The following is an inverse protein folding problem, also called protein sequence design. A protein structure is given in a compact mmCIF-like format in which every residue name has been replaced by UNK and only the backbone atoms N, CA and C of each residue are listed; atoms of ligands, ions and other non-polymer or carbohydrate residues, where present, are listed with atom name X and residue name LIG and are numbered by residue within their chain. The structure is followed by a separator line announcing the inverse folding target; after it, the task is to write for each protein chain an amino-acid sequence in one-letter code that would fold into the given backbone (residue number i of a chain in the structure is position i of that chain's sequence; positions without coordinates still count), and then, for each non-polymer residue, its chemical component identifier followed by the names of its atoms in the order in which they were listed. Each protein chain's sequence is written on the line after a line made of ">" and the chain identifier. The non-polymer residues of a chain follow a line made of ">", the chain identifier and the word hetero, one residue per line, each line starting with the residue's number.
data_IF_112165119937
#
_entry.id   IF_112165119937
#
_cell.length_a   1.000
_cell.length_b   1.000
_cell.length_c   1.000
_cell.angle_alpha   90.00
_cell.angle_beta   90.00
_cell.angle_gamma   90.00
#
_symmetry.space_group_name_H-M   'P 1'
#
loop_
_entity.id
_entity.type
_entity.pdbx_description
1 polymer ?
#
# COMPACT_ATOMS: atom_id res chain seq x y z
N UNK A 1 -8.92 -3.91 -0.13
CA UNK A 1 -7.92 -4.77 -0.10
C UNK A 1 -7.62 -4.68 -1.44
N UNK A 2 -6.09 -4.83 -1.32
CA UNK A 2 -5.23 -5.26 -2.84
C UNK A 2 -5.13 -6.84 -2.35
N UNK A 3 -5.94 -7.05 -3.82
CA UNK A 3 -6.53 -8.81 -4.03
C UNK A 3 -5.08 -8.83 -4.25
N UNK A 4 -4.33 -9.59 -3.23
CA UNK A 4 -2.95 -10.63 -3.89
C UNK A 4 -3.31 -11.83 -4.01
N UNK A 5 -3.21 -11.41 -5.39
CA UNK A 5 -3.07 -12.90 -6.58
C UNK A 5 -1.93 -13.60 -5.86
N UNK A 6 -1.73 -14.56 -5.92
CA UNK A 6 -0.85 -15.59 -4.53
C UNK A 6 0.56 -15.39 -4.18
N UNK A 7 1.07 -14.61 -5.19
CA UNK A 7 2.95 -14.24 -4.96
C UNK A 7 2.67 -12.58 -5.02
N UNK A 8 2.87 -11.95 -3.89
CA UNK A 8 3.32 -10.26 -4.25
C UNK A 8 4.52 -10.59 -3.80
N UNK A 9 5.91 -10.66 -4.04
CA UNK A 9 6.95 -9.96 -4.21
C UNK A 9 7.38 -9.21 -3.50
N UNK A 10 8.35 -8.95 -2.43
CA UNK A 10 8.97 -7.78 -2.20
C UNK A 10 9.65 -7.21 -3.35
N UNK A 11 9.78 -7.65 -4.16
CA UNK A 11 10.16 -6.66 -4.98
C UNK A 11 9.47 -6.01 -6.24
N UNK A 12 8.17 -6.71 -5.74
CA UNK A 12 7.25 -6.20 -6.70
C UNK A 12 6.62 -4.77 -6.24
N UNK A 13 6.55 -5.04 -4.92
CA UNK A 13 6.21 -4.05 -3.98
C UNK A 13 6.89 -2.79 -3.83
N UNK A 14 8.32 -2.84 -3.94
CA UNK A 14 8.88 -1.71 -4.14
C UNK A 14 8.98 -1.07 -5.47
N UNK A 15 8.73 -1.58 -6.81
CA UNK A 15 8.49 -1.16 -7.84
C UNK A 15 7.43 -0.57 -7.65
N UNK A 16 6.23 -0.43 -6.70
CA UNK A 16 4.90 0.09 -7.19
C UNK A 16 5.12 1.55 -7.54
N UNK A 17 4.88 2.55 -8.29
CA UNK A 17 5.11 3.68 -8.51
C UNK A 17 3.84 3.78 -8.77
N UNK A 18 3.27 5.38 -8.17
CA UNK A 18 1.94 6.22 -8.52
C UNK A 18 0.84 5.57 -8.66
N UNK A 19 0.59 4.42 -7.52
CA UNK A 19 -0.45 3.61 -7.82
C UNK A 19 -2.06 4.72 -6.89
N UNK A 20 -2.93 4.54 -6.77
CA UNK A 20 -4.48 4.95 -6.20
C UNK A 20 -4.61 3.98 -5.43
N UNK A 21 -4.23 4.50 -3.50
CA UNK A 21 -4.92 3.79 -2.73
C UNK A 21 -6.25 4.16 -2.29
N UNK A 22 -7.16 3.21 -2.09
CA UNK A 22 -8.44 3.27 -1.56
C UNK A 22 -8.68 2.28 -0.22
N UNK A 23 -9.37 2.95 0.77
CA UNK A 23 -9.32 2.47 1.89
C UNK A 23 -11.25 2.57 2.61
N UNK A 24 -11.70 1.98 3.48
CA UNK A 24 -12.65 2.49 4.23
C UNK A 24 -12.52 2.35 5.93
N UNK A 25 -12.50 3.37 5.94
CA UNK A 25 -12.30 4.50 7.20
C UNK A 25 -12.96 3.09 8.52
N UNK A 26 -12.45 3.13 9.58
CA UNK A 26 -13.22 2.78 10.56
C UNK A 26 -14.54 3.58 11.05
N UNK A 27 -14.76 4.92 10.58
CA UNK A 27 -15.53 5.72 10.96
C UNK A 27 -16.51 5.83 9.65
N UNK A 28 -16.78 4.97 8.84
CA UNK A 28 -18.05 4.60 7.65
C UNK A 28 -17.27 5.78 6.42
N UNK A 29 -16.15 6.19 6.27
CA UNK A 29 -15.60 7.31 5.52
C UNK A 29 -14.80 6.56 4.35
N UNK A 30 -14.95 6.26 3.25
CA UNK A 30 -14.00 6.18 2.53
C UNK A 30 -13.03 6.85 1.71
N UNK A 31 -11.94 6.59 1.98
CA UNK A 31 -10.80 7.44 1.51
C UNK A 31 -10.00 6.80 0.67
N UNK A 32 -9.30 7.99 -0.06
CA UNK A 32 -8.24 7.51 -1.84
C UNK A 32 -6.95 8.68 -1.41
N UNK A 33 -5.98 7.86 -1.81
CA UNK A 33 -4.88 8.51 -1.50
C UNK A 33 -3.91 8.02 -3.02
N UNK A 34 -3.50 8.99 -4.35
CA UNK A 34 -2.78 9.00 -5.40
C UNK A 34 -1.69 9.59 -5.28
N UNK A 35 -1.05 8.57 -5.98
CA UNK A 35 0.93 9.29 -6.29
C UNK A 35 1.64 8.27 -5.19
N UNK A 36 0.47 6.58 -5.19
CA UNK A 36 0.97 6.03 -3.78
C UNK A 36 2.92 5.48 -4.14
N UNK A 37 3.73 5.10 -3.44
CA UNK A 37 4.90 4.12 -3.69
C UNK A 37 5.21 3.89 -1.85
N UNK A 38 6.44 3.23 -1.86
CA UNK A 38 7.10 2.53 -0.80
C UNK A 38 7.97 4.07 -0.06
N UNK A 39 7.65 4.52 0.83
CA UNK A 39 8.24 5.34 1.42
C UNK A 39 9.80 5.04 1.65
N UNK A 40 10.02 3.85 2.16
CA UNK A 40 10.95 3.22 2.33
C UNK A 40 10.87 1.79 1.80
N UNK A 41 12.05 1.07 1.07
CA UNK A 41 12.08 -0.47 0.85
C UNK A 41 10.96 -1.06 2.06
N UNK A 42 10.52 -2.22 1.39
CA UNK A 42 9.71 -3.01 2.39
C UNK A 42 10.66 -3.84 2.43
N UNK A 43 10.35 -5.02 3.47
CA UNK A 43 11.58 -6.14 4.19
C UNK A 43 10.50 -7.33 4.39
N UNK A 44 11.00 -8.40 4.04
CA UNK A 44 10.73 -9.88 4.04
C UNK A 44 11.52 -10.16 5.81
N UNK A 45 10.43 -10.32 6.50
CA UNK A 45 11.09 -10.88 7.95
C UNK A 45 10.95 -12.73 7.94
N UNK A 46 12.18 -12.86 8.91
CA UNK A 46 11.99 -14.24 8.63
C UNK A 46 10.36 -14.93 8.74
N UNK A 47 9.93 -14.29 9.26
CA UNK A 47 8.47 -15.17 9.45
C UNK A 47 7.54 -15.01 8.35
N UNK A 48 8.12 -14.52 6.96
CA UNK A 48 7.15 -14.31 5.80
C UNK A 48 6.41 -13.24 6.03
N UNK A 49 6.49 -12.40 7.01
CA UNK A 49 5.24 -11.04 7.06
C UNK A 49 6.57 -10.03 6.38
N UNK A 50 5.39 -9.66 5.13
CA UNK A 50 5.95 -7.93 4.44
C UNK A 50 5.42 -6.88 5.30
N UNK A 51 6.35 -5.66 5.83
CA UNK A 51 5.72 -4.53 6.95
C UNK A 51 6.64 -3.08 6.11
N UNK A 52 5.74 -2.45 6.13
CA UNK A 52 6.42 -1.13 5.33
C UNK A 52 5.02 -0.22 5.61
N UNK A 53 5.52 1.00 4.65
CA UNK A 53 4.53 2.42 4.71
C UNK A 53 4.43 2.91 3.56
N UNK A 54 3.50 2.94 3.21
CA UNK A 54 2.88 3.85 1.64
C UNK A 54 2.82 4.75 1.36
N UNK A 55 3.44 6.06 1.09
CA UNK A 55 3.61 7.19 0.91
C UNK A 55 2.45 7.89 -0.25
N UNK A 56 2.44 8.92 -0.49
CA UNK A 56 1.71 9.42 -1.42
C UNK A 56 1.01 10.96 -1.38
N UNK A 57 -0.07 11.47 -1.90
CA UNK A 57 -0.15 12.71 -1.56
C UNK A 57 -1.28 12.45 -0.96
N UNK A 58 -1.69 14.00 -0.48
CA UNK A 58 -2.81 14.21 0.74
C UNK A 58 -4.00 13.47 0.59
N UNK A 59 -4.64 12.53 1.39
CA UNK A 59 -5.77 11.51 1.42
C UNK A 59 -6.71 12.39 1.49
N UNK A 60 -8.07 12.40 0.41
CA UNK A 60 -9.37 13.02 0.05
C UNK A 60 -10.31 12.18 0.61
N UNK A 61 -11.17 12.33 0.82
CA UNK A 61 -12.39 11.29 0.97
C UNK A 61 -13.23 11.55 0.01
N UNK A 62 -13.84 10.28 -0.22
CA UNK A 62 -14.32 9.54 -1.14
C UNK A 62 -15.72 9.72 -1.23
#
# INVERSE_FOLDING_TARGET
>A
MIAADEDVDVIEINSIRNATMTWEGNNGVDYMMTGAGPQEPFQLSDSGDITGTFRGHKVEKV
#
